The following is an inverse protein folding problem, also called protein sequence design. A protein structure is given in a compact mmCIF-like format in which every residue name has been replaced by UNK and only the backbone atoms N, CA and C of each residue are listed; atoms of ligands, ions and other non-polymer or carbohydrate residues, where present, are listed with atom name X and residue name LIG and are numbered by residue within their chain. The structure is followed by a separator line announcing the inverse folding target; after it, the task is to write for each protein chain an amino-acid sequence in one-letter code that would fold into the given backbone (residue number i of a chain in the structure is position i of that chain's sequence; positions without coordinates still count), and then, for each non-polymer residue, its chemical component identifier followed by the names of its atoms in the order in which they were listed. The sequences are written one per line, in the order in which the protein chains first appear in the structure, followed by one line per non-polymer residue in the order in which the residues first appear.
data_IF_216626535457
#
_entry.id   IF_216626535457
#
_cell.length_a   1.000
_cell.length_b   1.000
_cell.length_c   1.000
_cell.angle_alpha   90.00
_cell.angle_beta   90.00
_cell.angle_gamma   90.00
#
_symmetry.space_group_name_H-M   'P 1'
#
loop_
_entity.id
_entity.type
_entity.pdbx_description
1 polymer ?
#
# COMPACT_ATOMS: atom_id res chain seq x y z
N UNK A 1 7.23 15.64 21.35
CA UNK A 1 8.53 16.06 21.30
C UNK A 1 9.10 14.96 19.79
N UNK A 2 8.88 13.48 20.35
CA UNK A 2 9.65 12.77 18.69
C UNK A 2 8.72 12.94 17.49
N UNK A 3 7.42 13.06 17.00
CA UNK A 3 6.68 13.33 15.91
C UNK A 3 7.08 15.01 15.75
N UNK A 4 7.17 16.24 16.65
CA UNK A 4 7.31 17.40 16.38
C UNK A 4 9.09 17.57 15.48
N UNK A 5 9.87 16.49 16.09
CA UNK A 5 11.82 16.23 16.00
C UNK A 5 11.18 16.04 14.30
N UNK A 6 10.80 14.71 14.09
CA UNK A 6 10.26 14.12 12.68
C UNK A 6 9.88 15.23 11.53
N UNK A 7 8.79 16.01 12.14
CA UNK A 7 8.16 17.17 11.27
C UNK A 7 9.56 17.97 10.64
N UNK A 8 10.12 18.50 11.84
CA UNK A 8 11.12 19.89 12.11
C UNK A 8 12.26 19.17 10.60
N UNK A 9 13.00 18.16 11.08
CA UNK A 9 13.65 17.63 10.23
C UNK A 9 13.36 17.64 8.59
N UNK A 10 12.26 16.84 8.63
CA UNK A 10 11.52 16.75 6.85
C UNK A 10 11.24 18.48 6.66
N UNK A 11 10.55 19.79 7.35
CA UNK A 11 10.56 20.62 6.82
C UNK A 11 11.76 21.13 7.00
N UNK A 12 13.22 21.37 7.40
CA UNK A 12 14.43 21.46 7.17
C UNK A 12 15.21 20.93 5.98
N UNK A 13 14.74 19.82 5.12
CA UNK A 13 15.62 19.10 4.24
C UNK A 13 16.37 18.12 4.91
N UNK A 14 16.36 17.95 5.93
CA UNK A 14 17.56 16.88 7.20
C UNK A 14 17.11 15.54 6.72
N UNK A 15 15.81 15.38 6.57
CA UNK A 15 15.21 14.12 6.77
C UNK A 15 14.66 14.06 5.01
N UNK A 16 15.00 12.60 4.09
CA UNK A 16 14.42 12.51 3.21
C UNK A 16 14.30 10.80 2.87
N UNK A 17 13.10 10.69 2.19
CA UNK A 17 12.78 9.58 1.99
C UNK A 17 12.93 9.09 0.75
N UNK A 18 13.47 7.79 -0.01
CA UNK A 18 13.92 7.71 -1.53
C UNK A 18 13.44 6.31 -1.61
N UNK A 19 12.81 5.54 -2.34
CA UNK A 19 12.27 4.37 -3.30
C UNK A 19 13.45 4.71 -4.38
N UNK A 20 14.58 3.75 -4.52
CA UNK A 20 15.68 3.35 -5.19
C UNK A 20 15.19 2.18 -6.01
N UNK A 21 15.20 1.67 -6.89
CA UNK A 21 15.08 0.39 -7.49
C UNK A 21 16.49 0.06 -8.30
N UNK A 22 16.64 -1.14 -7.70
CA UNK A 22 17.75 -2.06 -8.95
C UNK A 22 18.88 -1.39 -8.92
N UNK A 23 19.54 -0.10 -8.42
CA UNK A 23 20.85 0.55 -8.27
C UNK A 23 21.32 0.89 -6.92
N UNK A 24 20.41 0.57 -6.16
CA UNK A 24 20.84 1.43 -4.18
C UNK A 24 20.32 0.47 -3.30
N UNK A 25 20.00 -0.37 -3.63
CA UNK A 25 20.16 -1.47 -2.13
C UNK A 25 18.69 -2.49 -1.95
N UNK A 26 17.43 -2.23 -2.89
CA UNK A 26 16.56 -2.93 -2.90
C UNK A 26 16.73 -3.67 -3.81
N UNK A 27 16.59 -5.02 -3.91
CA UNK A 27 16.47 -6.24 -4.88
C UNK A 27 14.92 -6.34 -4.91
N UNK A 28 13.93 -6.53 -6.23
CA UNK A 28 12.84 -7.59 -6.10
C UNK A 28 13.46 -8.86 -5.84
N UNK A 29 13.00 -9.46 -5.10
CA UNK A 29 13.40 -11.04 -5.10
C UNK A 29 12.31 -11.69 -6.30
N UNK A 30 13.06 -12.47 -7.12
CA UNK A 30 12.51 -13.13 -8.29
C UNK A 30 11.30 -14.19 -7.77
N UNK A 31 11.95 -14.77 -6.74
CA UNK A 31 11.19 -16.00 -6.24
C UNK A 31 10.83 -16.15 -4.93
N UNK A 32 9.89 -16.57 -4.19
CA UNK A 32 9.52 -16.43 -2.86
C UNK A 32 9.18 -17.84 -2.29
N UNK A 33 9.74 -18.73 -1.56
CA UNK A 33 9.36 -19.41 -0.64
C UNK A 33 8.20 -19.19 0.23
N UNK A 34 6.95 -20.22 -0.14
CA UNK A 34 5.55 -19.98 0.38
C UNK A 34 5.52 -21.36 1.39
N UNK A 35 4.91 -21.43 2.57
CA UNK A 35 5.04 -22.38 3.43
C UNK A 35 3.66 -23.15 3.10
N UNK A 36 2.57 -22.09 3.09
CA UNK A 36 1.45 -22.70 2.69
C UNK A 36 1.40 -23.58 1.48
N UNK A 37 0.01 -24.57 1.50
CA UNK A 37 -0.23 -25.22 0.06
C UNK A 37 -1.84 -24.97 -0.33
N UNK A 38 -2.07 -23.99 0.45
CA UNK A 38 -4.18 -23.19 0.05
C UNK A 38 -3.72 -22.20 -0.45
N UNK A 39 -3.86 -22.47 -1.89
CA UNK A 39 -3.62 -21.32 -2.61
C UNK A 39 -4.99 -20.20 -2.41
N UNK A 40 -5.13 -19.09 -2.18
CA UNK A 40 -6.25 -18.84 -2.24
C UNK A 40 -7.17 -18.84 -3.78
N UNK A 41 -8.13 -18.33 -3.71
CA UNK A 41 -9.16 -18.65 -4.74
C UNK A 41 -10.37 -16.88 -4.85
N UNK A 42 -10.24 -17.12 -6.34
CA UNK A 42 -11.94 -16.65 -6.55
C UNK A 42 -13.04 -16.66 -5.42
N UNK A 43 -14.19 -16.06 -5.67
CA UNK A 43 -15.46 -16.76 -4.39
C UNK A 43 -15.78 -17.75 -5.48
N UNK A 44 -15.56 -18.13 -6.90
CA UNK A 44 -16.13 -18.90 -7.63
C UNK A 44 -15.11 -20.32 -7.78
N UNK A 45 -14.14 -20.02 -7.15
CA UNK A 45 -13.17 -21.21 -7.21
C UNK A 45 -12.52 -21.04 -8.02
N UNK A 46 -12.50 -19.83 -8.96
CA UNK A 46 -11.11 -20.09 -10.13
C UNK A 46 -10.13 -19.19 -9.38
N UNK A 47 -8.64 -19.26 -10.11
CA UNK A 47 -7.54 -18.84 -10.15
C UNK A 47 -8.05 -17.28 -9.55
N UNK A 48 -7.22 -16.92 -8.78
CA UNK A 48 -6.74 -14.94 -8.73
C UNK A 48 -6.54 -14.73 -10.35
N UNK A 49 -6.77 -13.52 -10.82
CA UNK A 49 -6.21 -13.02 -11.88
C UNK A 49 -5.62 -11.47 -11.98
N UNK A 50 -6.07 -11.14 -10.83
CA UNK A 50 -4.98 -9.43 -10.44
C UNK A 50 -4.53 -9.49 -9.70
N UNK A 51 -3.49 -10.30 -8.72
CA UNK A 51 -3.00 -10.34 -7.91
C UNK A 51 -1.03 -10.10 -8.79
N UNK A 52 -0.45 -9.67 -7.74
CA UNK A 52 0.80 -9.32 -8.31
C UNK A 52 1.53 -10.64 -8.66
N UNK A 53 1.19 -11.43 -7.62
CA UNK A 53 1.80 -12.63 -7.83
C UNK A 53 1.03 -13.87 -8.12
N UNK A 54 1.39 -15.12 -8.56
CA UNK A 54 0.66 -16.23 -9.01
C UNK A 54 -0.14 -17.02 -8.11
N UNK A 55 0.73 -17.18 -7.10
CA UNK A 55 -0.28 -17.71 -5.68
C UNK A 55 -0.03 -16.46 -4.33
N UNK A 56 -0.92 -16.58 -3.65
CA UNK A 56 -1.53 -15.94 -2.99
C UNK A 56 -1.82 -17.03 -1.66
N UNK A 57 -1.77 -17.03 -0.07
CA UNK A 57 -1.62 -18.47 0.79
C UNK A 57 -2.69 -17.71 1.27
N UNK A 58 -4.07 -18.49 1.28
CA UNK A 58 -5.28 -18.23 2.17
C UNK A 58 -5.13 -18.11 3.22
N UNK A 59 -4.48 -18.66 4.09
CA UNK A 59 -4.44 -19.02 5.40
C UNK A 59 -3.37 -17.24 6.00
N UNK A 60 -2.72 -16.63 5.18
CA UNK A 60 -1.56 -15.21 5.17
C UNK A 60 -3.06 -14.52 5.74
N UNK A 61 -4.06 -14.41 5.17
CA UNK A 61 -5.40 -13.78 5.51
C UNK A 61 -6.35 -13.79 7.05
N UNK A 62 -6.56 -12.20 7.21
CA UNK A 62 -7.97 -12.43 8.40
C UNK A 62 -9.00 -12.57 7.19
N UNK A 63 -10.38 -13.00 7.78
CA UNK A 63 -11.53 -12.44 7.46
C UNK A 63 -11.84 -11.31 6.58
N UNK A 64 -11.76 -10.17 7.06
CA UNK A 64 -12.09 -8.93 6.58
C UNK A 64 -11.31 -8.61 5.47
N UNK A 65 -9.46 -8.98 6.02
CA UNK A 65 -8.64 -9.65 4.57
C UNK A 65 -9.20 -9.95 3.14
N UNK A 66 -9.27 -11.08 3.66
CA UNK A 66 -10.06 -11.55 2.60
C UNK A 66 -11.02 -11.43 1.40
N UNK A 67 -12.30 -10.41 2.27
CA UNK A 67 -13.06 -10.21 1.80
C UNK A 67 -12.68 -8.79 0.94
N UNK A 68 -11.46 -7.84 1.43
CA UNK A 68 -10.99 -6.79 0.40
C UNK A 68 -10.94 -7.48 -0.73
N UNK A 69 -9.51 -8.35 -0.66
CA UNK A 69 -9.13 -8.95 -1.84
C UNK A 69 -9.76 -9.47 -2.99
N UNK A 70 -11.00 -10.36 -2.14
CA UNK A 70 -12.01 -10.71 -3.45
C UNK A 70 -13.00 -9.55 -3.87
N UNK A 71 -12.98 -8.51 -3.66
CA UNK A 71 -13.63 -7.05 -3.74
C UNK A 71 -12.39 -6.55 -4.92
N UNK A 72 -11.38 -6.29 -4.33
CA UNK A 72 -10.57 -5.61 -5.47
C UNK A 72 -10.04 -6.55 -6.65
N UNK A 73 -10.60 -8.00 -6.36
CA UNK A 73 -10.18 -9.03 -7.71
C UNK A 73 -11.63 -8.81 -8.75
N UNK A 74 -12.39 -8.49 -8.48
CA UNK A 74 -13.84 -8.16 -9.03
C UNK A 74 -14.08 -7.00 -9.81
N UNK A 75 -12.88 -5.96 -9.60
CA UNK A 75 -13.45 -4.76 -9.91
C UNK A 75 -12.59 -4.73 -11.36
N UNK A 76 -12.84 -4.42 -12.50
CA UNK A 76 -12.78 -3.79 -13.83
C UNK A 76 -11.50 -3.28 -13.94
N UNK A 77 -11.55 -2.18 -13.13
CA UNK A 77 -10.70 -0.98 -13.51
C UNK A 77 -9.19 -1.26 -12.57
N UNK A 78 -9.34 -2.20 -11.95
CA UNK A 78 -7.90 -2.86 -10.95
C UNK A 78 -7.03 -3.38 -12.21
N UNK A 79 -5.64 -2.61 -12.10
CA UNK A 79 -4.49 -3.44 -12.69
C UNK A 79 -3.90 -4.30 -11.74
N UNK A 80 -3.48 -4.36 -10.84
CA UNK A 80 -2.93 -5.41 -10.03
C UNK A 80 -3.51 -4.78 -8.16
N UNK A 81 -3.71 -5.92 -7.58
CA UNK A 81 -3.78 -5.48 -5.68
C UNK A 81 -2.50 -6.47 -5.49
N UNK A 82 -1.70 -6.43 -4.50
CA UNK A 82 -1.00 -6.82 -3.86
C UNK A 82 -1.10 -6.66 -1.97
N UNK A 83 -1.10 -8.07 -1.82
CA UNK A 83 -1.33 -7.85 -0.05
C UNK A 83 0.05 -8.33 0.48
N UNK A 84 0.59 -7.37 1.03
CA UNK A 84 2.14 -7.09 1.58
C UNK A 84 2.28 -7.62 2.95
N UNK A 85 3.55 -8.55 2.78
CA UNK A 85 3.89 -9.07 3.84
C UNK A 85 4.28 -8.34 4.90
N UNK A 86 4.26 -8.39 6.37
CA UNK A 86 4.63 -7.84 7.20
C UNK A 86 5.87 -7.87 7.81
N UNK A 87 7.03 -7.16 7.86
CA UNK A 87 8.39 -7.15 8.24
C UNK A 87 9.34 -7.40 7.33
N UNK A 88 8.84 -8.08 6.20
CA UNK A 88 9.80 -8.61 4.70
C UNK A 88 9.39 -7.19 3.37
N UNK A 89 8.59 -6.62 2.87
CA UNK A 89 8.38 -5.91 1.92
C UNK A 89 7.86 -4.76 2.04
N UNK A 90 6.77 -3.82 1.67
CA UNK A 90 7.23 -2.36 1.79
C UNK A 90 6.89 -2.02 3.06
N UNK A 91 7.43 -1.32 3.86
CA UNK A 91 7.47 -0.42 4.89
C UNK A 91 7.29 1.16 5.14
N UNK A 92 6.44 1.51 5.66
CA UNK A 92 6.75 3.18 5.72
C UNK A 92 6.99 3.18 6.89
N UNK A 93 8.45 4.23 7.52
CA UNK A 93 9.06 5.01 8.33
C UNK A 93 8.86 6.22 9.11
N UNK A 94 7.73 6.11 10.26
CA UNK A 94 7.03 7.53 10.98
C UNK A 94 8.33 8.11 11.71
N UNK A 95 7.94 8.71 13.12
CA UNK A 95 8.61 8.64 14.12
C UNK A 95 8.44 8.12 15.08
N UNK A 96 7.81 6.59 15.68
CA UNK A 96 8.11 5.58 15.63
C UNK A 96 8.76 4.60 15.50
N UNK A 97 10.06 3.90 16.37
CA UNK A 97 11.05 3.06 16.08
C UNK A 97 10.31 2.11 15.02
N UNK A 98 8.83 1.06 15.16
CA UNK A 98 8.68 0.51 14.05
C UNK A 98 8.09 0.81 12.94
N UNK A 99 8.48 0.30 11.76
CA UNK A 99 7.61 0.93 10.56
C UNK A 99 6.21 -0.02 10.12
N UNK A 100 5.53 0.96 9.61
CA UNK A 100 4.33 0.66 9.64
C UNK A 100 4.04 -0.55 7.65
N UNK A 101 3.28 -1.79 8.34
CA UNK A 101 3.06 -2.45 6.81
C UNK A 101 1.90 -2.56 6.58
N UNK A 102 1.39 -1.43 5.62
CA UNK A 102 0.17 -1.54 5.30
C UNK A 102 -0.15 -2.90 4.52
N UNK A 103 -1.59 -3.23 5.08
CA UNK A 103 -1.99 -4.56 4.36
C UNK A 103 -2.03 -4.51 2.67
N UNK A 104 -2.36 -3.98 1.73
CA UNK A 104 -2.72 -4.05 0.47
C UNK A 104 -1.70 -2.75 -0.35
N UNK A 105 -1.45 -2.78 -1.08
CA UNK A 105 -0.73 -1.97 -2.42
C UNK A 105 -1.52 -2.63 -3.39
N UNK A 106 -2.55 -1.66 -4.42
CA UNK A 106 -2.92 -1.02 -5.76
C UNK A 106 -2.79 -0.64 -6.16
N UNK A 107 -3.18 -0.49 -7.99
CA UNK A 107 -3.65 0.58 -8.31
C UNK A 107 -4.83 -0.08 -9.48
N UNK A 108 -5.39 0.87 -9.86
CA UNK A 108 -5.98 0.92 -11.07
C UNK A 108 -5.42 1.53 -12.15
N UNK A 109 -6.21 1.32 -13.48
CA UNK A 109 -5.68 2.02 -14.50
C UNK A 109 -6.16 3.27 -15.36
N UNK A 110 -5.59 3.86 -15.72
CA UNK A 110 -6.50 5.00 -16.61
C UNK A 110 -6.84 4.66 -17.57
N UNK A 111 -7.65 5.45 -18.91
CA UNK A 111 -7.79 4.99 -19.66
C UNK A 111 -7.12 4.49 -20.63
N UNK A 112 -5.87 4.13 -20.58
CA UNK A 112 -4.77 3.30 -21.36
C UNK A 112 -4.73 2.39 -20.42
N UNK A 113 -4.21 1.30 -20.82
CA UNK A 113 -3.91 -0.23 -20.23
C UNK A 113 -2.67 -0.56 -19.92
N UNK A 114 -1.82 0.42 -19.89
CA UNK A 114 -0.85 0.16 -19.03
C UNK A 114 0.26 1.08 -18.38
N UNK A 115 -0.63 2.39 -18.44
CA UNK A 115 -0.46 3.54 -17.57
C UNK A 115 -1.11 3.25 -16.39
N UNK A 116 -0.49 3.56 -15.38
CA UNK A 116 -1.07 3.63 -14.01
C UNK A 116 -0.22 5.01 -13.27
N UNK A 117 -1.13 6.29 -13.04
CA UNK A 117 -0.68 7.35 -12.08
C UNK A 117 -0.67 7.34 -11.07
N UNK A 118 -1.06 5.92 -10.47
CA UNK A 118 -1.77 6.12 -9.31
C UNK A 118 -1.43 4.71 -8.50
N UNK A 119 -1.13 5.01 -7.04
CA UNK A 119 -0.49 4.00 -6.19
C UNK A 119 -1.26 3.68 -5.02
N UNK A 120 -1.98 2.95 -4.82
CA UNK A 120 -3.02 2.82 -3.56
C UNK A 120 -2.16 2.12 -2.23
N UNK A 121 -1.95 2.49 -0.87
CA UNK A 121 -1.60 2.31 0.03
C UNK A 121 -2.46 1.76 0.93
N UNK A 122 -3.33 0.50 1.66
CA UNK A 122 -4.44 0.76 2.48
C UNK A 122 -4.19 -0.45 3.44
N UNK A 123 -3.93 0.16 4.76
CA UNK A 123 -4.53 -0.61 5.73
C UNK A 123 -5.52 -0.60 6.68
N UNK A 124 -6.34 -2.03 6.44
CA UNK A 124 -7.68 -2.62 7.15
C UNK A 124 -6.91 -2.71 8.40
N UNK A 125 -8.77 -1.92 8.76
CA UNK A 125 -8.59 -2.48 10.69
C UNK A 125 -9.84 -2.62 10.93
N UNK A 126 -10.28 -3.81 12.02
CA UNK A 126 -11.05 -4.10 12.57
C UNK A 126 -12.04 -2.79 13.82
N UNK A 127 -13.08 -2.98 13.53
CA UNK A 127 -13.69 -1.75 14.52
C UNK A 127 -13.07 -2.26 15.85
N UNK A 128 -13.19 -3.80 16.39
CA UNK A 128 -12.21 -3.92 18.03
C UNK A 128 -10.91 -3.63 18.14
N UNK A 129 -10.39 -3.34 17.33
CA UNK A 129 -8.85 -2.75 17.17
C UNK A 129 -8.72 -1.67 17.44
N UNK A 130 -9.46 -0.41 17.12
CA UNK A 130 -9.00 1.22 17.15
C UNK A 130 -8.34 1.28 18.16
N UNK A 131 -7.21 1.60 18.02
CA UNK A 131 -6.62 2.40 19.79
C UNK A 131 -5.83 3.63 18.92
N UNK A 132 -4.48 3.53 20.10
CA UNK A 132 -3.52 4.61 19.92
C UNK A 132 -2.89 4.20 18.54
N UNK A 133 -2.44 2.92 18.28
CA UNK A 133 -1.66 2.05 16.81
C UNK A 133 -2.05 2.73 15.59
N UNK A 134 -3.78 2.57 15.81
CA UNK A 134 -4.97 3.39 14.54
C UNK A 134 -4.43 4.90 14.13
N UNK A 135 -5.00 5.49 15.57
CA UNK A 135 -4.73 7.13 15.68
C UNK A 135 -3.12 7.74 14.89
N UNK A 136 -2.05 6.87 15.39
CA UNK A 136 -0.44 6.90 14.90
C UNK A 136 -0.26 6.49 13.04
N UNK A 137 -0.89 5.33 12.87
CA UNK A 137 -0.88 5.10 11.23
C UNK A 137 -1.59 6.06 10.37
N UNK A 138 -3.14 6.62 11.13
CA UNK A 138 -3.18 7.55 10.34
C UNK A 138 -2.65 9.02 9.89
N UNK A 139 -1.50 9.52 11.24
CA UNK A 139 -1.10 10.72 11.40
C UNK A 139 0.06 10.51 10.43
N UNK A 140 0.55 9.27 9.90
CA UNK A 140 1.60 9.14 9.35
C UNK A 140 1.42 9.15 7.75
N UNK A 141 0.34 8.20 7.68
CA UNK A 141 -0.64 8.18 6.11
C UNK A 141 -1.03 9.42 5.44
N UNK A 142 -1.36 9.80 6.44
CA UNK A 142 -2.16 11.76 6.30
C UNK A 142 -0.33 12.75 6.01
N UNK A 143 0.57 12.26 6.70
CA UNK A 143 1.66 12.97 6.33
C UNK A 143 2.15 12.58 4.69
N UNK A 144 2.42 11.61 4.92
CA UNK A 144 2.52 10.91 3.58
C UNK A 144 1.53 11.49 2.28
N UNK A 145 0.27 11.18 2.35
CA UNK A 145 -0.14 11.99 1.14
C UNK A 145 0.32 13.85 1.17
N UNK A 146 -0.04 14.22 1.97
CA UNK A 146 1.08 15.89 2.39
C UNK A 146 2.05 15.91 1.22
N UNK A 147 3.39 15.18 1.69
CA UNK A 147 4.20 15.20 0.73
C UNK A 147 4.76 14.56 -0.10
N UNK A 148 3.78 13.36 -0.61
CA UNK A 148 3.66 12.53 -1.69
C UNK A 148 3.18 13.37 -3.06
N UNK A 149 3.27 14.46 -3.13
CA UNK A 149 2.70 15.65 -4.19
C UNK A 149 3.33 15.44 -5.25
N UNK A 150 2.39 15.17 -6.23
CA UNK A 150 3.16 15.18 -7.99
C UNK A 150 4.26 16.68 -7.83
N UNK A 151 5.66 16.38 -8.20
CA UNK A 151 6.80 17.52 -8.27
C UNK A 151 6.86 17.65 -9.68
N UNK A 152 7.83 18.72 -10.13
CA UNK A 152 8.40 18.80 -11.42
C UNK A 152 9.76 17.95 -11.50
N UNK A 153 10.65 17.29 -12.23
CA UNK A 153 11.86 16.40 -12.01
C UNK A 153 12.70 17.33 -12.23
N UNK A 154 13.12 18.63 -11.74
CA UNK A 154 13.82 20.09 -11.82
C UNK A 154 13.86 19.95 -10.33
N UNK A 155 13.09 19.91 -9.59
CA UNK A 155 12.70 20.39 -8.23
C UNK A 155 13.73 19.28 -6.82
N UNK A 156 13.99 17.65 -7.49
CA UNK A 156 14.48 16.74 -6.69
C UNK A 156 16.16 16.38 -7.14
N UNK A 157 16.24 16.97 -8.85
CA UNK A 157 17.66 16.57 -9.11
C UNK A 157 17.72 15.39 -9.38
N UNK A 158 17.07 15.25 -9.58
CA UNK A 158 16.76 13.06 -9.98
C UNK A 158 15.76 12.80 -10.79
N UNK A 159 15.57 11.88 -12.06
CA UNK A 159 14.88 11.70 -13.03
C UNK A 159 13.80 10.62 -12.81
N UNK A 160 12.85 10.95 -11.51
CA UNK A 160 12.01 9.65 -10.70
C UNK A 160 10.79 10.22 -11.89
N UNK A 161 10.34 9.30 -12.55
CA UNK A 161 8.87 9.00 -12.95
C UNK A 161 8.01 8.21 -12.05
N UNK A 162 7.15 8.90 -11.10
CA UNK A 162 7.07 8.15 -9.59
C UNK A 162 5.20 8.62 -10.02
N UNK A 163 4.65 7.54 -9.93
CA UNK A 163 3.21 8.02 -9.87
C UNK A 163 2.80 7.96 -8.28
N UNK A 164 1.15 9.32 -8.35
CA UNK A 164 1.19 9.68 -6.99
C UNK A 164 0.61 8.82 -6.43
N UNK A 165 1.49 8.73 -5.32
CA UNK A 165 1.01 7.55 -3.81
C UNK A 165 -0.39 8.25 -3.21
N UNK A 166 -1.28 7.40 -2.61
CA UNK A 166 -2.50 7.53 -1.96
C UNK A 166 -2.52 6.45 -0.60
N UNK A 167 -2.16 6.95 0.77
CA UNK A 167 -2.24 6.09 1.89
C UNK A 167 -3.85 6.37 2.43
N UNK A 168 -4.25 4.95 3.15
CA UNK A 168 -5.46 5.24 3.48
C UNK A 168 -5.28 4.10 4.78
N UNK A 169 -6.48 4.60 5.90
CA UNK A 169 -6.30 3.77 7.03
C UNK A 169 -7.71 3.42 6.97
N UNK A 170 -8.48 2.37 6.49
CA UNK A 170 -10.08 1.95 6.75
C UNK A 170 -10.58 1.08 7.30
N UNK A 171 -11.60 1.36 7.75
CA UNK A 171 -12.29 0.36 9.24
C UNK A 171 -13.09 -0.38 8.25
N UNK A 172 -13.27 -1.74 9.20
CA UNK A 172 -14.54 -2.71 8.94
C UNK A 172 -15.58 -2.20 8.41
N UNK A 173 -15.98 -1.39 8.81
CA UNK A 173 -17.61 -0.79 8.54
C UNK A 173 -18.13 -0.27 7.40
N UNK A 174 -16.20 0.90 6.69
CA UNK A 174 -16.59 0.95 5.75
C UNK A 174 -15.81 0.98 4.78
N UNK A 175 -14.75 0.32 4.31
CA UNK A 175 -13.93 -0.39 3.72
C UNK A 175 -14.70 -0.36 2.01
N UNK A 176 -15.83 -0.98 1.71
CA UNK A 176 -16.00 -1.32 0.51
C UNK A 176 -16.49 0.15 -0.18
N UNK A 177 -17.68 1.10 0.74
CA UNK A 177 -17.92 2.50 0.21
C UNK A 177 -16.39 2.63 0.28
N UNK A 178 -14.94 3.46 1.28
CA UNK A 178 -13.95 3.81 0.48
C UNK A 178 -13.02 3.31 -0.05
N UNK A 179 -13.21 1.89 -0.63
CA UNK A 179 -12.90 1.26 -1.62
C UNK A 179 -13.53 1.95 -3.56
N UNK A 180 -15.01 1.83 -3.23
CA UNK A 180 -15.73 2.97 -4.37
C UNK A 180 -15.03 3.77 -4.36
N UNK A 181 -15.03 4.85 -3.71
CA UNK A 181 -14.46 6.46 -3.58
C UNK A 181 -13.13 7.02 -4.69
N UNK A 182 -12.50 5.24 -3.95
CA UNK A 182 -10.88 5.04 -4.74
C UNK A 182 -10.69 4.68 -6.34
N UNK A 183 -11.74 4.07 -6.65
CA UNK A 183 -12.26 3.80 -8.46
C UNK A 183 -12.31 4.13 -9.13
N UNK A 184 -13.20 5.77 -8.21
CA UNK A 184 -14.46 6.61 -8.88
C UNK A 184 -13.78 7.93 -8.87
N UNK A 185 -11.85 7.79 -8.39
CA UNK A 185 -11.75 9.06 -8.54
C UNK A 185 -10.69 9.03 -9.95
#
# INVERSE_FOLDING_TARGET
MAKEIFHDLLCQSKLRFLVILNEIGFQLPTKRTIKSSRWMTKRDGQPLQNSLFDFVAEDSFNNMEKEVAWYLEEQDKLLWWYRNEPKKDYGVQGWKKNRIFADFIFTNTDNEPEQFNRVYVVETKGLHLINEDTAYKKDVFQLCNKLAKKTTRTKLGLELNIPKMQFHVIHEDQWQRKLNEMFSE
#
